data_IF_681244446045
#
_entry.id   IF_681244446045
#
_cell.length_a   1.000
_cell.length_b   1.000
_cell.length_c   1.000
_cell.angle_alpha   90.00
_cell.angle_beta   90.00
_cell.angle_gamma   90.00
#
_symmetry.space_group_name_H-M   'P 1'
#
loop_
_entity.id
_entity.type
_entity.pdbx_description
1 polymer ?
#
# COMPACT_ATOMS: atom_id res chain seq x y z
N UNK A 1 6.04 -12.37 9.33
CA UNK A 1 6.82 -11.49 8.60
C UNK A 1 7.70 -12.23 7.77
N UNK A 2 7.82 -12.26 6.21
CA UNK A 2 8.33 -12.75 5.42
C UNK A 2 10.01 -12.43 4.97
N UNK A 3 10.43 -11.48 6.14
CA UNK A 3 12.56 -10.75 6.26
C UNK A 3 12.58 -11.14 7.77
N UNK A 4 13.55 -10.74 7.99
CA UNK A 4 13.84 -10.37 9.68
C UNK A 4 13.80 -9.40 9.81
N UNK A 5 13.33 -8.21 9.18
CA UNK A 5 13.27 -7.36 9.30
C UNK A 5 12.15 -6.31 8.84
N UNK A 6 11.60 -5.31 9.27
CA UNK A 6 10.63 -4.40 9.19
C UNK A 6 10.86 -3.05 8.44
N UNK A 7 9.72 -2.44 7.43
CA UNK A 7 10.13 -1.52 6.83
C UNK A 7 9.69 -0.43 7.35
N UNK A 8 8.66 -0.39 8.66
CA UNK A 8 7.73 0.32 9.57
C UNK A 8 8.73 1.66 10.07
N UNK A 9 8.05 2.66 10.21
CA UNK A 9 8.77 3.39 11.08
C UNK A 9 9.61 3.02 12.60
N UNK A 10 10.89 3.66 12.73
CA UNK A 10 11.26 3.12 13.86
C UNK A 10 10.59 3.20 15.46
N UNK A 11 10.42 4.65 15.60
CA UNK A 11 9.36 4.81 16.72
C UNK A 11 8.00 3.17 16.78
N UNK A 12 7.65 2.86 15.66
CA UNK A 12 6.65 1.69 16.22
C UNK A 12 7.12 -0.06 16.03
N UNK A 13 8.58 -0.15 15.35
CA UNK A 13 9.38 -1.28 15.48
C UNK A 13 9.88 -0.97 17.12
N UNK A 14 10.32 0.06 17.65
CA UNK A 14 10.63 0.24 19.30
C UNK A 14 9.18 -0.11 19.83
N UNK A 15 7.70 -0.04 19.54
CA UNK A 15 6.41 -0.26 20.27
C UNK A 15 6.51 -1.73 20.22
N UNK A 16 6.62 -1.81 18.74
CA UNK A 16 6.56 -3.41 18.84
C UNK A 16 7.30 -4.27 19.74
N UNK A 17 8.49 -4.27 19.64
CA UNK A 17 9.47 -4.76 20.34
C UNK A 17 9.50 -4.83 22.33
N UNK A 18 8.97 -3.44 22.02
CA UNK A 18 8.23 -3.61 24.00
C UNK A 18 7.50 -4.59 23.78
N UNK A 19 6.08 -4.92 22.70
CA UNK A 19 4.86 -5.95 23.51
C UNK A 19 5.50 -7.21 23.18
N UNK A 20 6.52 -7.53 22.69
CA UNK A 20 7.47 -8.54 22.68
C UNK A 20 7.68 -9.22 23.64
N UNK A 21 8.85 -7.95 24.55
CA UNK A 21 8.68 -8.22 25.74
C UNK A 21 7.78 -8.67 26.91
N UNK A 22 6.80 -7.53 26.77
CA UNK A 22 5.43 -7.92 27.22
C UNK A 22 5.25 -9.22 27.46
N UNK A 23 5.54 -10.07 26.32
CA UNK A 23 4.63 -11.03 25.51
C UNK A 23 2.92 -11.23 25.13
N UNK A 24 3.09 -9.70 24.89
CA UNK A 24 1.55 -9.65 24.26
C UNK A 24 1.41 -10.10 22.59
N UNK A 25 2.22 -9.93 22.29
CA UNK A 25 3.08 -10.23 20.49
C UNK A 25 3.90 -11.37 20.73
N UNK A 26 3.39 -12.69 19.64
CA UNK A 26 4.50 -13.38 19.41
C UNK A 26 5.12 -12.97 17.75
N UNK A 27 6.50 -13.01 17.75
CA UNK A 27 7.08 -12.51 16.61
C UNK A 27 7.44 -13.85 15.77
N UNK A 28 7.33 -13.98 14.41
CA UNK A 28 7.20 -15.00 13.80
C UNK A 28 8.17 -14.20 12.41
N UNK A 29 9.25 -14.68 12.14
CA UNK A 29 9.95 -14.05 11.48
C UNK A 29 10.52 -15.04 9.91
N UNK A 30 10.81 -14.41 9.04
CA UNK A 30 11.46 -15.25 7.62
C UNK A 30 10.78 -16.42 7.50
N UNK A 31 8.93 -16.18 7.36
CA UNK A 31 8.14 -16.85 6.89
C UNK A 31 7.04 -16.63 6.39
N UNK A 32 6.59 -16.82 5.55
CA UNK A 32 4.89 -16.88 4.52
C UNK A 32 3.95 -17.68 4.80
N UNK A 33 2.99 -17.05 5.11
CA UNK A 33 1.58 -17.54 5.15
C UNK A 33 1.03 -18.73 3.74
N UNK A 34 1.24 -20.08 4.08
CA UNK A 34 0.78 -20.97 3.24
C UNK A 34 -0.59 -21.50 2.76
N UNK A 35 -1.26 -21.78 4.09
CA UNK A 35 -2.87 -21.94 4.13
C UNK A 35 -3.27 -21.36 5.19
N UNK A 36 -4.80 -20.88 5.11
CA UNK A 36 -5.62 -20.58 6.47
C UNK A 36 -6.63 -21.36 6.32
N UNK A 37 -6.82 -22.44 7.87
CA UNK A 37 -7.51 -23.49 7.62
C UNK A 37 -8.68 -23.35 8.74
N UNK A 38 -9.80 -23.81 8.36
CA UNK A 38 -11.48 -23.43 9.11
C UNK A 38 -12.14 -23.85 8.56
N UNK A 39 -13.60 -23.87 8.57
CA UNK A 39 -14.34 -24.29 8.18
C UNK A 39 -15.36 -22.68 8.05
N UNK A 40 -16.37 -22.62 8.88
CA UNK A 40 -17.25 -21.44 8.94
C UNK A 40 -16.24 -20.34 9.62
N UNK A 41 -15.28 -20.47 10.23
CA UNK A 41 -14.42 -19.79 10.79
C UNK A 41 -12.61 -20.01 10.70
N UNK A 42 -11.82 -19.15 10.82
CA UNK A 42 -10.79 -19.55 10.98
C UNK A 42 -10.41 -20.43 12.12
N UNK A 43 -9.55 -21.74 12.40
CA UNK A 43 -9.35 -22.46 13.48
C UNK A 43 -7.62 -22.15 13.19
N UNK A 44 -7.01 -22.34 12.14
CA UNK A 44 -5.89 -22.44 12.30
C UNK A 44 -5.22 -21.82 11.05
N UNK A 45 -3.79 -21.66 10.88
CA UNK A 45 -2.99 -21.12 9.80
C UNK A 45 -1.75 -22.38 9.72
N UNK A 46 -1.37 -22.14 8.58
CA UNK A 46 0.06 -23.06 8.17
C UNK A 46 1.26 -21.72 7.72
N UNK A 47 2.23 -21.92 8.10
CA UNK A 47 3.35 -21.10 8.31
C UNK A 47 4.26 -22.13 7.22
N UNK A 48 5.09 -21.40 6.53
CA UNK A 48 6.25 -22.06 6.09
C UNK A 48 7.36 -21.16 5.89
N UNK A 49 8.72 -21.66 6.71
CA UNK A 49 9.72 -20.55 6.92
C UNK A 49 10.70 -20.94 5.37
N UNK A 50 11.59 -20.01 5.20
CA UNK A 50 12.35 -19.87 4.12
C UNK A 50 13.31 -20.93 4.35
N UNK A 51 13.19 -21.69 4.88
CA UNK A 51 13.61 -23.28 5.03
C UNK A 51 12.91 -24.37 5.05
N UNK A 52 12.17 -24.10 4.51
CA UNK A 52 10.81 -25.29 3.77
C UNK A 52 10.05 -25.68 5.03
N UNK A 53 10.66 -25.42 6.65
CA UNK A 53 9.64 -26.16 7.77
C UNK A 53 8.45 -25.30 7.43
N UNK A 54 7.27 -25.94 7.93
CA UNK A 54 6.33 -25.82 8.00
C UNK A 54 5.77 -25.88 9.77
N UNK A 55 4.87 -24.90 10.34
CA UNK A 55 4.69 -25.00 11.54
C UNK A 55 2.99 -24.32 11.46
N UNK A 56 2.12 -24.87 12.16
CA UNK A 56 0.31 -24.87 12.19
C UNK A 56 1.05 -24.06 13.23
N UNK A 57 -0.50 -23.06 13.34
CA UNK A 57 -0.79 -22.35 14.50
C UNK A 57 -2.04 -21.85 14.67
N UNK A 58 -2.71 -22.38 15.87
CA UNK A 58 -4.23 -22.11 16.17
C UNK A 58 -4.43 -20.76 16.71
N UNK A 59 -5.34 -20.06 15.96
CA UNK A 59 -5.39 -18.87 15.86
C UNK A 59 -7.51 -18.44 15.00
N UNK A 60 -8.04 -17.61 16.07
CA UNK A 60 -9.37 -17.15 15.43
C UNK A 60 -9.34 -16.33 14.77
N UNK A 61 -8.88 -15.55 13.98
CA UNK A 61 -8.58 -14.59 13.23
C UNK A 61 -6.87 -14.30 12.46
N UNK A 62 -7.50 -13.84 11.37
CA UNK A 62 -6.05 -13.61 10.37
C UNK A 62 -6.23 -12.06 10.12
N UNK A 63 -5.24 -11.23 9.68
CA UNK A 63 -5.88 -9.72 8.83
C UNK A 63 -4.10 -10.02 8.14
N UNK A 64 -4.32 -9.70 6.80
CA UNK A 64 -3.83 -9.58 5.75
C UNK A 64 -3.29 -8.32 5.80
N UNK A 65 -2.10 -7.54 6.28
CA UNK A 65 -1.30 -6.42 5.60
C UNK A 65 0.18 -6.48 5.32
N UNK A 66 -0.50 -6.30 3.94
CA UNK A 66 0.66 -7.07 2.64
C UNK A 66 1.09 -5.74 1.56
N UNK A 67 0.27 -4.47 1.95
CA UNK A 67 0.81 -3.39 1.53
C UNK A 67 -1.22 -3.44 0.47
N UNK A 68 -1.04 -1.79 -0.47
CA UNK A 68 -2.23 -1.82 -1.33
C UNK A 68 -1.95 -1.97 -2.49
N UNK A 69 -2.42 -2.34 -3.51
CA UNK A 69 -2.64 -2.16 -5.12
C UNK A 69 -3.56 -0.98 -5.16
N UNK A 70 -2.79 0.06 -6.29
CA UNK A 70 -3.58 1.26 -6.62
C UNK A 70 -4.85 1.09 -7.07
N UNK A 71 -6.32 1.39 -6.87
CA UNK A 71 -7.01 1.23 -7.41
C UNK A 71 -7.58 1.28 -9.10
N UNK A 72 -6.25 0.98 -9.85
CA UNK A 72 -6.56 1.55 -11.22
C UNK A 72 -6.40 0.89 -12.50
N UNK A 73 -7.22 -0.64 -12.27
CA UNK A 73 -7.33 -1.39 -13.47
C UNK A 73 -8.45 -0.98 -14.44
N UNK A 74 -9.50 0.16 -14.04
CA UNK A 74 -10.34 0.66 -14.91
C UNK A 74 -9.90 1.51 -16.04
N UNK A 75 -8.56 1.90 -15.66
CA UNK A 75 -7.94 2.86 -16.97
C UNK A 75 -7.31 2.35 -17.31
N UNK A 76 -6.67 0.91 -17.27
CA UNK A 76 -5.68 0.17 -18.06
C UNK A 76 -5.77 0.80 -19.58
N UNK A 77 -4.87 0.86 -20.40
CA UNK A 77 -4.56 1.01 -21.70
C UNK A 77 -5.28 2.53 -22.17
N UNK A 78 -6.17 2.82 -21.46
CA UNK A 78 -6.40 4.60 -21.53
C UNK A 78 -5.61 5.86 -20.80
N UNK A 79 -5.18 5.63 -20.10
CA UNK A 79 -3.62 6.67 -19.22
C UNK A 79 -2.63 6.07 -19.39
N UNK A 80 -1.51 6.11 -19.21
CA UNK A 80 0.22 6.23 -19.25
C UNK A 80 -0.03 5.60 -17.43
N UNK A 81 0.52 4.45 -17.71
CA UNK A 81 0.68 3.64 -16.29
C UNK A 81 1.70 2.92 -16.20
N UNK A 82 2.83 3.17 -14.60
CA UNK A 82 3.85 2.17 -14.42
C UNK A 82 3.89 1.70 -13.04
N UNK A 83 3.74 0.06 -12.92
CA UNK A 83 3.47 -0.46 -12.08
C UNK A 83 1.89 -0.19 -11.80
N UNK A 84 0.91 -0.61 -11.81
CA UNK A 84 -0.15 -0.23 -11.84
C UNK A 84 -0.27 1.44 -11.35
N UNK A 85 0.59 2.45 -11.22
CA UNK A 85 -0.08 3.92 -10.80
C UNK A 85 0.17 4.48 -11.94
N UNK A 86 -1.36 5.55 -11.85
CA UNK A 86 -0.85 6.33 -13.12
C UNK A 86 -0.10 7.44 -12.90
N UNK A 87 0.57 7.85 -14.46
CA UNK A 87 2.05 8.60 -14.36
C UNK A 87 1.43 9.98 -14.60
N UNK A 88 1.67 10.66 -13.39
CA UNK A 88 1.54 12.69 -13.95
C UNK A 88 2.89 13.49 -14.31
N UNK A 89 2.27 14.46 -14.95
CA UNK A 89 3.83 15.50 -15.42
C UNK A 89 4.43 15.40 -14.63
N UNK A 90 4.16 15.91 -13.43
CA UNK A 90 5.21 16.33 -12.12
C UNK A 90 5.62 17.25 -12.44
N UNK A 91 6.75 17.82 -11.52
CA UNK A 91 7.42 19.22 -11.94
C UNK A 91 7.19 20.26 -11.07
N UNK A 92 7.72 21.50 -11.57
CA UNK A 92 7.27 22.76 -11.29
C UNK A 92 6.03 23.55 -12.08
N UNK A 93 6.14 23.32 -13.71
CA UNK A 93 5.12 23.91 -14.49
C UNK A 93 3.66 23.71 -14.14
N UNK A 94 2.64 24.50 -14.38
CA UNK A 94 1.38 24.31 -14.22
C UNK A 94 1.10 22.73 -14.97
N UNK A 95 0.09 22.36 -14.39
CA UNK A 95 -0.80 20.50 -14.89
C UNK A 95 0.72 19.71 -14.27
N UNK A 96 1.43 19.89 -13.10
CA UNK A 96 1.74 19.02 -12.63
C UNK A 96 1.11 17.47 -12.27
N UNK A 97 0.07 18.09 -12.04
CA UNK A 97 -1.37 16.44 -11.80
C UNK A 97 -2.12 15.89 -13.20
N UNK A 98 -1.67 16.37 -14.09
CA UNK A 98 -2.13 16.27 -15.42
C UNK A 98 -1.64 14.61 -16.13
N UNK A 99 -2.29 13.81 -16.26
CA UNK A 99 -2.24 12.33 -17.00
C UNK A 99 -1.91 12.60 -18.58
N UNK A 100 -1.46 11.81 -19.15
CA UNK A 100 -1.54 11.05 -20.90
C UNK A 100 -2.65 11.72 -21.50
N UNK A 101 -3.50 12.30 -21.38
CA UNK A 101 -4.49 12.21 -21.33
C UNK A 101 -5.10 13.83 -20.80
N UNK A 102 -5.47 15.08 -21.90
CA UNK A 102 -5.65 16.05 -21.76
C UNK A 102 -7.15 16.54 -21.16
N UNK A 103 -7.24 17.22 -20.09
CA UNK A 103 -8.44 17.49 -19.23
C UNK A 103 -8.27 16.18 -17.72
N UNK A 104 -7.89 15.03 -17.90
CA UNK A 104 -7.75 13.98 -17.14
C UNK A 104 -6.27 14.30 -15.99
N UNK A 105 -6.65 14.26 -14.59
CA UNK A 105 -5.60 14.55 -13.49
C UNK A 105 -5.87 13.34 -12.48
N UNK A 106 -4.73 13.23 -11.78
CA UNK A 106 -4.54 12.36 -10.95
C UNK A 106 -3.97 12.30 -9.87
N UNK A 107 -4.32 12.37 -8.43
CA UNK A 107 -4.09 12.39 -7.25
C UNK A 107 -4.01 11.62 -6.28
N UNK A 108 -3.13 11.83 -5.22
CA UNK A 108 -3.26 10.97 -4.12
C UNK A 108 -2.46 9.60 -4.63
N UNK A 109 -2.75 8.70 -3.82
CA UNK A 109 -1.95 7.12 -3.62
C UNK A 109 -2.32 6.73 -5.03
N UNK A 110 -3.51 6.79 -5.65
CA UNK A 110 -3.45 6.77 -7.23
C UNK A 110 -2.23 6.90 -7.97
N UNK A 111 -1.73 7.85 -7.85
CA UNK A 111 -0.58 8.50 -8.47
C UNK A 111 1.20 8.68 -7.84
N UNK A 112 1.01 8.43 -6.01
CA UNK A 112 2.07 8.39 -5.32
C UNK A 112 2.59 7.22 -4.97
N UNK A 113 3.23 6.40 -5.57
CA UNK A 113 3.92 5.17 -4.90
C UNK A 113 4.96 5.37 -4.22
N UNK A 114 5.57 6.72 -3.35
CA UNK A 114 6.59 6.93 -2.43
C UNK A 114 6.08 7.43 -1.23
N UNK A 115 5.26 8.26 -0.94
CA UNK A 115 4.80 8.73 0.17
C UNK A 115 3.69 8.15 1.10
N UNK A 116 2.58 8.34 0.12
CA UNK A 116 1.28 7.24 0.59
C UNK A 116 0.77 7.93 2.24
N UNK A 117 0.64 9.34 2.22
CA UNK A 117 0.44 9.87 3.53
C UNK A 117 -1.07 10.75 3.39
N UNK A 118 -1.62 10.84 3.57
CA UNK A 118 -2.85 11.50 4.01
C UNK A 118 -2.93 13.13 3.86
N UNK A 119 -1.54 13.41 4.10
CA UNK A 119 -1.33 14.94 3.94
C UNK A 119 -0.83 14.97 2.70
N UNK A 120 0.13 13.80 2.38
CA UNK A 120 0.33 14.33 0.30
C UNK A 120 -0.54 14.27 -0.26
N UNK A 121 -0.98 13.22 0.00
CA UNK A 121 -2.51 13.17 -0.63
C UNK A 121 -3.57 14.16 -0.48
N UNK A 122 -4.03 14.99 0.39
CA UNK A 122 -4.53 16.02 0.31
C UNK A 122 -3.63 17.09 -0.25
N UNK A 123 -2.56 17.28 -0.48
CA UNK A 123 -2.07 18.41 -1.14
C UNK A 123 -2.23 18.35 -2.61
N UNK A 124 -2.02 17.25 -3.00
CA UNK A 124 -1.80 16.53 -4.74
C UNK A 124 -3.73 16.63 -5.01
N UNK A 125 -4.33 16.48 -3.95
CA UNK A 125 -5.93 16.84 -4.10
C UNK A 125 -6.37 18.32 -5.00
N UNK A 126 -5.61 18.92 -3.75
CA UNK A 126 -5.53 20.49 -4.36
C UNK A 126 -5.06 20.90 -4.95
N UNK A 127 -4.03 20.72 -5.88
CA UNK A 127 -3.21 20.78 -7.20
C UNK A 127 -3.96 20.13 -8.52
N UNK A 128 -4.83 18.70 -8.04
CA UNK A 128 -5.05 18.42 -9.15
C UNK A 128 -6.61 19.36 -9.59
N UNK A 129 -7.72 19.99 -8.38
CA UNK A 129 -8.07 21.08 -8.77
C UNK A 129 -7.93 22.26 -9.50
N UNK A 130 -6.98 22.70 -8.83
CA UNK A 130 -6.11 24.58 -9.21
C UNK A 130 -6.15 23.58 -10.63
N UNK A 131 -5.01 22.56 -11.19
CA UNK A 131 -4.92 21.99 -12.58
C UNK A 131 -6.34 22.03 -13.49
N UNK A 132 -7.14 21.46 -13.10
CA UNK A 132 -8.42 21.45 -13.39
C UNK A 132 -8.89 22.60 -14.03
N UNK A 133 -8.90 23.51 -12.73
CA UNK A 133 -9.84 24.47 -13.29
C UNK A 133 -9.26 25.74 -14.29
N UNK A 134 -7.42 25.66 -14.24
CA UNK A 134 -7.30 26.58 -15.09
C UNK A 134 -7.05 25.57 -16.94
N UNK A 135 -7.04 24.47 -17.10
CA UNK A 135 -7.74 23.83 -18.00
C UNK A 135 -9.07 23.93 -18.32
N UNK A 136 -10.05 24.17 -17.53
CA UNK A 136 -11.58 24.43 -17.63
C UNK A 136 -11.83 26.14 -18.37
N UNK A 137 -10.70 27.02 -17.57
CA UNK A 137 -10.82 28.51 -18.19
C UNK A 137 -10.33 28.36 -19.18
N UNK A 138 -9.53 27.44 -19.88
CA UNK A 138 -8.75 27.67 -21.61
C UNK A 138 -9.23 27.15 -22.37
N UNK A 139 -10.66 26.11 -21.98
CA UNK A 139 -11.41 25.67 -23.72
C UNK A 139 -12.62 27.09 -23.55
#
# INVERSE_FOLDING_TARGET
>A
HRRDQFRAEKILQDRLHNKVEEGKISLILNTVLKEIIGDQVVDQVMLEDINGATLSLKVDGVFIAIGHKPNTDIFEGQLNMNNGYIVTKTGFDNGATSTSVPGIFAAGDVADYSYRQAITSAGFGCMAALDAEVYLDSL
#
